data_IF_772083094343
#
_entry.id   IF_772083094343
#
_cell.length_a   1.000
_cell.length_b   1.000
_cell.length_c   1.000
_cell.angle_alpha   90.00
_cell.angle_beta   90.00
_cell.angle_gamma   90.00
#
_symmetry.space_group_name_H-M   'P 1'
#
loop_
_entity.id
_entity.type
_entity.pdbx_description
1 polymer ?
#
# COMPACT_ATOMS: atom_id res chain seq x y z
N UNK A 1 -5.60 -4.27 10.26
CA UNK A 1 -4.09 -4.18 10.12
C UNK A 1 -3.66 -5.31 9.43
N UNK A 2 -2.47 -5.54 8.75
CA UNK A 2 -1.74 -6.93 8.25
C UNK A 2 -1.44 -7.27 8.99
N UNK A 3 -0.86 -8.16 8.99
CA UNK A 3 -0.03 -9.32 9.71
C UNK A 3 0.75 -10.05 9.35
N UNK A 4 2.17 -11.20 9.77
CA UNK A 4 3.18 -11.77 9.41
C UNK A 4 2.52 -12.54 8.35
N UNK A 5 2.39 -12.63 6.97
CA UNK A 5 2.41 -13.94 5.93
C UNK A 5 1.07 -12.98 5.05
N UNK A 6 0.93 -11.64 5.16
CA UNK A 6 -0.13 -11.17 4.43
C UNK A 6 0.07 -10.75 3.59
N UNK A 7 -0.46 -11.31 2.31
CA UNK A 7 0.41 -10.20 0.98
C UNK A 7 -1.10 -9.15 0.96
N UNK A 8 0.15 -7.96 0.78
CA UNK A 8 -0.49 -6.68 0.78
C UNK A 8 0.09 -5.50 -0.23
N UNK A 9 -0.76 -4.79 -0.73
CA UNK A 9 -0.55 -3.79 -1.88
C UNK A 9 -0.20 -2.99 -1.02
N UNK A 10 1.25 -2.25 -2.08
CA UNK A 10 2.46 -1.13 -1.21
C UNK A 10 2.35 -0.16 -2.25
N UNK A 11 2.16 0.84 -1.41
CA UNK A 11 2.30 2.65 -2.24
C UNK A 11 3.52 3.02 -1.48
N UNK A 12 4.36 3.41 -3.05
CA UNK A 12 6.34 4.09 -2.46
C UNK A 12 5.25 5.44 -2.45
N UNK A 13 6.06 6.39 -1.60
CA UNK A 13 6.26 7.67 -1.25
C UNK A 13 5.92 8.47 -2.41
N UNK A 14 5.33 9.34 -2.20
CA UNK A 14 4.94 10.30 -3.41
C UNK A 14 3.60 11.08 -2.50
N UNK A 15 2.66 11.06 -3.87
CA UNK A 15 1.33 12.37 -3.84
C UNK A 15 0.42 11.37 -2.81
N UNK A 16 0.38 10.21 -3.21
CA UNK A 16 -0.66 9.01 -2.66
C UNK A 16 -0.47 9.23 -1.13
N UNK A 17 0.28 8.45 -0.75
CA UNK A 17 0.95 8.52 0.37
C UNK A 17 0.38 10.04 1.48
N UNK A 18 0.95 11.07 0.70
CA UNK A 18 0.31 12.26 1.69
C UNK A 18 -1.36 12.71 1.81
N UNK A 19 -1.77 12.44 0.46
CA UNK A 19 -3.49 12.43 0.74
C UNK A 19 -4.07 11.29 1.74
N UNK A 20 -3.65 10.08 1.79
CA UNK A 20 -4.04 9.06 2.77
C UNK A 20 -3.96 9.64 4.32
N UNK A 21 -2.94 10.29 4.41
CA UNK A 21 -2.52 10.31 5.66
C UNK A 21 -2.67 12.20 6.04
N UNK A 22 -3.26 12.71 5.45
CA UNK A 22 -3.52 14.04 5.26
C UNK A 22 -2.33 15.02 5.46
N UNK A 23 -1.10 15.09 5.03
CA UNK A 23 0.09 15.31 6.16
C UNK A 23 0.60 15.80 4.95
N UNK A 24 1.37 16.97 4.57
CA UNK A 24 2.01 17.35 3.53
C UNK A 24 3.92 16.63 3.69
N UNK A 25 4.12 16.66 4.76
CA UNK A 25 5.55 16.84 5.45
C UNK A 25 5.61 15.26 6.21
N UNK A 26 5.57 14.28 5.63
CA UNK A 26 5.93 12.70 6.56
C UNK A 26 6.83 12.08 5.78
N UNK A 27 8.60 11.48 7.11
CA UNK A 27 9.14 10.92 6.57
C UNK A 27 9.06 9.35 6.12
N UNK A 28 8.04 8.67 5.25
CA UNK A 28 7.20 7.95 5.01
C UNK A 28 7.78 6.83 3.69
N UNK A 29 8.59 5.81 3.39
CA UNK A 29 9.09 6.06 2.07
C UNK A 29 8.07 4.88 2.01
N UNK A 30 7.38 4.09 2.22
CA UNK A 30 5.91 3.13 1.49
C UNK A 30 4.51 3.01 2.90
N UNK A 31 3.71 2.73 2.48
CA UNK A 31 2.00 2.42 3.05
C UNK A 31 1.56 1.25 2.63
N UNK A 32 1.41 0.44 3.48
CA UNK A 32 0.30 -0.90 3.18
C UNK A 32 -0.78 -0.19 3.02
N UNK A 33 -1.45 -0.18 1.65
CA UNK A 33 -2.60 0.45 1.74
C UNK A 33 -3.72 -0.33 1.48
N UNK A 34 -3.72 -1.90 0.89
CA UNK A 34 -4.73 -2.90 1.35
C UNK A 34 -4.04 -4.18 1.55
N UNK A 35 -5.17 -5.14 2.02
CA UNK A 35 -4.48 -6.58 1.81
C UNK A 35 -5.55 -7.22 0.77
N UNK A 36 -4.41 -8.33 0.56
CA UNK A 36 -5.29 -9.30 -0.61
C UNK A 36 -5.77 -9.97 -0.87
N UNK A 37 -6.61 -10.38 -0.43
CA UNK A 37 -7.85 -11.13 -0.70
C UNK A 37 -7.31 -12.33 -1.71
N UNK A 38 -7.50 -11.59 -3.03
CA UNK A 38 -7.61 -12.52 -4.17
C UNK A 38 -7.04 -12.00 -5.50
N UNK A 39 -5.62 -12.89 -6.02
CA UNK A 39 -5.60 -11.97 -6.99
C UNK A 39 -5.70 -12.88 -8.76
N UNK A 40 -6.42 -12.25 -9.62
CA UNK A 40 -6.57 -13.16 -11.12
C UNK A 40 -5.63 -12.72 -11.58
N UNK A 41 -5.11 -13.41 -12.30
CA UNK A 41 -3.99 -13.82 -13.57
C UNK A 41 -4.42 -13.72 -14.52
N UNK A 42 -4.57 -12.67 -16.23
CA UNK A 42 -4.67 -12.71 -17.30
C UNK A 42 -3.44 -13.76 -17.87
N UNK A 43 -3.59 -15.08 -18.71
CA UNK A 43 -2.67 -16.00 -19.19
C UNK A 43 -2.22 -14.59 -20.74
N UNK A 44 -1.00 -15.04 -20.89
CA UNK A 44 -0.16 -14.34 -21.56
C UNK A 44 -0.19 -14.23 -22.82
#
# INVERSE_FOLDING_TARGET
>A
QAGVGDLVLVMREGNGVRQILEREKIPIRSLIVGIIDEIEMSER
#
